data_IF_703656240269
#
_entry.id   IF_703656240269
#
_cell.length_a   1.000
_cell.length_b   1.000
_cell.length_c   1.000
_cell.angle_alpha   90.00
_cell.angle_beta   90.00
_cell.angle_gamma   90.00
#
_symmetry.space_group_name_H-M   'P 1'
#
loop_
_entity.id
_entity.type
_entity.pdbx_description
1 polymer ?
#
# COMPACT_ATOMS: atom_id res chain seq x y z
N UNK A 1 118.44 76.67 -32.15
CA UNK A 1 118.85 78.03 -31.47
C UNK A 1 119.08 78.59 -32.72
N UNK A 2 118.68 80.25 -33.11
CA UNK A 2 118.81 80.51 -33.85
C UNK A 2 119.48 82.20 -33.80
N UNK A 3 120.38 82.68 -34.85
CA UNK A 3 121.36 83.65 -34.41
C UNK A 3 120.70 85.04 -34.53
N UNK A 4 120.68 85.97 -33.62
CA UNK A 4 119.35 87.25 -33.39
C UNK A 4 120.02 87.91 -34.53
N UNK A 5 121.24 87.87 -35.02
CA UNK A 5 121.67 88.77 -35.94
C UNK A 5 121.25 88.74 -37.53
N UNK A 6 121.22 87.49 -38.23
CA UNK A 6 121.02 86.87 -39.02
C UNK A 6 119.84 86.34 -39.01
N UNK A 7 119.21 85.49 -38.50
CA UNK A 7 117.96 84.19 -38.08
C UNK A 7 118.61 83.50 -38.36
N UNK A 8 119.44 82.49 -38.87
CA UNK A 8 120.09 81.27 -39.47
C UNK A 8 120.25 80.46 -38.14
N UNK A 9 119.81 79.43 -38.07
CA UNK A 9 120.29 78.26 -36.74
C UNK A 9 122.05 78.21 -37.50
N UNK A 10 121.94 78.40 -35.49
CA UNK A 10 123.66 78.75 -35.11
C UNK A 10 124.51 77.89 -35.18
N UNK A 11 123.66 76.33 -35.42
CA UNK A 11 124.81 75.05 -35.81
C UNK A 11 124.12 74.57 -37.44
N UNK A 12 123.44 75.19 -38.23
CA UNK A 12 122.65 74.55 -39.42
C UNK A 12 123.87 74.35 -40.35
N UNK A 13 125.20 74.84 -40.08
CA UNK A 13 126.42 75.18 -41.47
C UNK A 13 127.55 74.16 -41.58
N UNK A 14 127.25 73.19 -40.57
CA UNK A 14 128.72 71.96 -40.73
C UNK A 14 128.56 70.64 -41.95
N UNK A 15 127.10 70.62 -41.94
CA UNK A 15 127.08 69.65 -43.21
C UNK A 15 126.70 70.50 -43.83
N UNK A 16 127.99 70.79 -45.29
CA UNK A 16 127.46 70.62 -46.83
C UNK A 16 129.28 70.50 -47.61
N UNK A 17 130.35 69.17 -47.41
CA UNK A 17 131.24 69.32 -49.01
C UNK A 17 131.66 70.40 -50.01
N UNK A 18 132.70 69.64 -49.87
CA UNK A 18 133.91 69.31 -50.75
C UNK A 18 133.60 70.27 -52.17
N UNK A 19 133.09 71.32 -52.48
CA UNK A 19 132.88 71.75 -53.56
C UNK A 19 133.66 72.67 -53.37
N UNK A 20 135.11 73.20 -54.22
CA UNK A 20 135.83 74.47 -54.01
C UNK A 20 135.47 75.89 -54.64
N UNK A 21 134.65 76.09 -53.66
CA UNK A 21 134.30 77.75 -53.41
C UNK A 21 134.12 78.50 -52.17
N UNK A 22 135.19 78.50 -51.91
CA UNK A 22 135.42 79.40 -50.40
C UNK A 22 135.06 80.29 -49.60
N UNK A 23 133.14 79.83 -49.41
CA UNK A 23 132.36 80.87 -48.93
C UNK A 23 133.29 80.77 -47.15
N UNK A 24 132.92 81.69 -46.32
CA UNK A 24 133.85 81.42 -45.30
C UNK A 24 132.49 80.97 -43.93
N UNK A 25 132.71 79.75 -43.82
CA UNK A 25 132.23 79.02 -42.52
C UNK A 25 131.85 79.84 -41.48
N UNK A 26 130.81 79.76 -41.07
CA UNK A 26 130.71 80.68 -40.25
C UNK A 26 130.40 80.12 -38.35
N UNK A 27 131.74 79.90 -37.94
CA UNK A 27 131.38 78.97 -36.36
C UNK A 27 130.58 79.64 -35.39
N UNK A 28 130.15 78.58 -34.18
CA UNK A 28 129.61 79.25 -32.95
C UNK A 28 130.47 80.31 -32.55
N UNK A 29 129.90 81.37 -31.42
CA UNK A 29 130.81 81.86 -31.22
C UNK A 29 130.15 82.28 -30.03
N UNK A 30 130.24 82.56 -28.58
CA UNK A 30 129.82 83.04 -27.16
C UNK A 30 130.32 84.30 -26.68
N UNK A 31 129.95 85.03 -26.54
CA UNK A 31 129.84 86.32 -25.67
C UNK A 31 130.26 86.41 -23.81
N UNK A 32 130.69 86.82 -23.51
CA UNK A 32 130.89 86.57 -22.04
C UNK A 32 129.74 86.56 -21.21
N UNK A 33 128.58 87.14 -21.58
CA UNK A 33 127.45 87.35 -21.24
C UNK A 33 126.58 85.77 -21.54
N UNK A 34 127.51 84.92 -22.12
CA UNK A 34 126.89 83.31 -22.53
C UNK A 34 126.03 83.56 -24.03
N UNK A 35 125.47 84.57 -24.19
CA UNK A 35 124.86 84.40 -25.58
C UNK A 35 125.77 84.24 -27.06
N UNK A 36 124.74 83.05 -27.82
CA UNK A 36 126.02 82.70 -28.88
C UNK A 36 125.24 83.09 -29.93
N UNK A 37 126.55 83.15 -30.92
CA UNK A 37 126.04 84.02 -32.22
C UNK A 37 126.89 82.95 -33.57
N UNK A 38 126.35 83.03 -34.49
CA UNK A 38 127.61 83.56 -35.75
C UNK A 38 128.76 84.12 -35.36
N UNK A 39 129.73 83.56 -35.62
CA UNK A 39 131.33 84.82 -35.35
C UNK A 39 131.38 85.41 -35.91
N UNK A 40 131.08 85.52 -37.08
CA UNK A 40 131.68 86.57 -38.47
C UNK A 40 129.95 87.20 -37.99
N UNK A 41 128.97 87.16 -37.70
CA UNK A 41 127.87 87.85 -37.56
C UNK A 41 128.48 88.79 -36.17
N UNK A 42 128.71 88.30 -35.11
CA UNK A 42 128.97 89.02 -33.95
C UNK A 42 130.16 89.97 -34.01
N UNK A 43 131.17 89.46 -34.96
CA UNK A 43 132.48 89.95 -35.37
C UNK A 43 132.22 91.43 -36.04
N UNK A 44 131.28 91.33 -37.26
CA UNK A 44 130.75 92.40 -37.87
C UNK A 44 129.73 93.13 -36.85
N UNK A 45 129.04 92.63 -36.13
CA UNK A 45 128.62 93.89 -35.27
C UNK A 45 129.45 94.56 -34.17
N UNK A 46 130.01 94.06 -33.94
CA UNK A 46 131.53 94.62 -32.79
C UNK A 46 131.81 95.94 -34.11
N UNK A 47 132.30 95.74 -35.03
CA UNK A 47 132.94 96.25 -36.07
C UNK A 47 132.16 97.40 -36.46
N UNK A 48 130.85 97.14 -36.93
CA UNK A 48 129.69 98.23 -37.02
C UNK A 48 129.40 99.13 -35.73
N UNK A 49 129.25 98.54 -34.48
CA UNK A 49 128.98 99.79 -33.60
C UNK A 49 130.02 100.30 -32.50
N UNK A 50 129.99 101.47 -32.33
CA UNK A 50 131.20 102.06 -31.68
C UNK A 50 131.22 101.64 -29.89
N UNK A 51 130.36 101.02 -30.07
CA UNK A 51 130.25 100.02 -28.70
C UNK A 51 130.34 98.47 -28.69
N UNK A 52 131.48 97.81 -28.30
CA UNK A 52 131.29 96.43 -28.24
C UNK A 52 129.94 95.40 -27.07
N UNK A 53 128.51 95.86 -27.56
CA UNK A 53 127.63 95.66 -26.66
C UNK A 53 126.87 94.34 -27.16
N UNK A 54 126.49 93.11 -26.52
CA UNK A 54 125.95 91.87 -26.97
C UNK A 54 124.80 92.37 -27.51
N UNK A 55 124.60 91.90 -28.54
CA UNK A 55 122.81 92.36 -29.60
C UNK A 55 121.21 91.82 -28.56
N UNK A 56 121.84 90.98 -27.75
CA UNK A 56 120.77 90.18 -26.91
C UNK A 56 120.63 90.76 -26.05
N UNK A 57 121.60 91.03 -25.02
CA UNK A 57 120.94 91.72 -23.66
C UNK A 57 122.21 92.93 -23.42
N UNK A 58 122.50 93.46 -24.22
CA UNK A 58 123.25 94.96 -24.59
C UNK A 58 124.50 94.84 -23.03
N UNK A 59 124.87 94.07 -22.56
CA UNK A 59 125.76 94.37 -21.92
C UNK A 59 127.22 94.09 -22.35
N UNK A 60 128.32 94.98 -21.93
CA UNK A 60 129.19 95.27 -22.84
C UNK A 60 130.35 94.07 -22.53
N UNK A 61 130.79 93.82 -23.56
CA UNK A 61 131.43 92.46 -24.08
C UNK A 61 133.12 93.16 -24.01
N UNK A 62 133.63 92.78 -23.18
CA UNK A 62 135.29 93.07 -23.13
C UNK A 62 135.93 92.01 -23.36
N UNK A 63 136.96 92.07 -24.52
CA UNK A 63 137.56 90.92 -25.34
C UNK A 63 137.16 90.60 -27.00
N UNK A 64 137.38 89.15 -27.02
CA UNK A 64 137.33 88.61 -28.03
C UNK A 64 136.12 87.70 -28.29
N UNK A 65 135.16 87.30 -28.37
CA UNK A 65 134.38 86.52 -28.64
C UNK A 65 134.79 84.95 -29.03
N UNK A 66 134.31 83.86 -27.71
CA UNK A 66 134.90 83.04 -27.35
C UNK A 66 134.01 82.14 -28.82
N UNK A 67 135.20 81.19 -29.60
CA UNK A 67 134.89 80.89 -30.68
C UNK A 67 134.23 78.84 -29.87
N UNK A 68 132.93 78.96 -30.20
CA UNK A 68 132.82 77.08 -29.82
C UNK A 68 132.97 76.10 -30.65
N UNK A 69 133.53 75.23 -30.02
CA UNK A 69 134.06 73.87 -30.83
C UNK A 69 132.70 72.91 -30.28
N UNK A 70 131.92 72.35 -31.28
CA UNK A 70 131.40 71.48 -30.73
C UNK A 70 131.45 70.17 -31.68
N UNK A 71 131.35 69.30 -30.46
CA UNK A 71 132.05 68.16 -30.67
C UNK A 71 131.06 67.20 -31.30
N UNK A 72 130.05 67.11 -31.91
CA UNK A 72 129.39 66.54 -32.58
C UNK A 72 129.80 64.87 -33.03
N UNK A 73 129.59 63.92 -31.98
CA UNK A 73 129.99 62.44 -32.29
C UNK A 73 128.48 61.92 -32.97
N UNK A 74 128.78 61.98 -33.99
CA UNK A 74 128.07 61.19 -35.26
C UNK A 74 127.71 59.94 -35.25
N UNK A 75 128.48 59.27 -34.17
CA UNK A 75 128.18 57.85 -33.88
C UNK A 75 127.43 57.88 -32.83
N UNK A 76 127.47 58.46 -31.86
CA UNK A 76 125.95 58.51 -30.79
C UNK A 76 124.96 59.01 -32.11
N UNK A 77 124.67 59.47 -32.52
CA UNK A 77 123.39 60.23 -33.01
C UNK A 77 123.31 58.95 -33.88
N UNK A 78 123.90 58.08 -34.83
CA UNK A 78 123.73 57.24 -35.67
C UNK A 78 123.37 55.94 -34.73
N UNK A 79 123.93 55.71 -33.46
CA UNK A 79 123.54 54.80 -32.37
C UNK A 79 121.96 55.02 -32.03
N UNK A 80 121.28 56.44 -31.99
CA UNK A 80 120.20 56.97 -31.48
C UNK A 80 119.08 56.61 -32.61
N UNK A 81 119.51 56.83 -33.87
CA UNK A 81 119.00 56.75 -34.65
C UNK A 81 118.34 55.17 -35.46
N UNK A 82 119.62 54.03 -35.26
CA UNK A 82 119.34 52.78 -35.40
C UNK A 82 118.72 52.31 -34.31
N UNK A 83 118.33 52.90 -33.07
CA UNK A 83 117.91 52.51 -32.21
C UNK A 83 116.36 52.73 -32.04
N UNK A 84 116.13 54.39 -32.31
CA UNK A 84 114.56 54.44 -32.81
C UNK A 84 113.93 53.38 -34.12
N UNK A 85 114.69 53.56 -34.69
CA UNK A 85 114.57 52.69 -36.26
C UNK A 85 113.86 51.62 -35.60
N UNK A 86 114.64 50.76 -34.79
CA UNK A 86 114.24 49.18 -34.50
C UNK A 86 112.82 49.44 -33.11
N UNK A 87 113.33 50.68 -32.42
CA UNK A 87 112.04 50.50 -31.65
C UNK A 87 110.45 51.18 -32.58
N UNK A 88 110.89 51.81 -33.16
CA UNK A 88 109.77 51.84 -34.44
C UNK A 88 108.90 50.62 -34.96
N UNK A 89 109.96 49.83 -35.70
CA UNK A 89 109.76 48.22 -35.94
C UNK A 89 108.92 47.58 -34.93
N UNK A 90 109.30 47.39 -33.94
CA UNK A 90 109.15 46.77 -32.87
C UNK A 90 107.40 47.26 -32.90
N UNK A 91 107.27 48.85 -32.66
CA UNK A 91 105.92 49.36 -32.18
C UNK A 91 105.10 49.16 -33.24
N UNK A 92 105.32 48.77 -34.66
CA UNK A 92 104.38 48.75 -35.46
C UNK A 92 104.14 47.14 -35.54
N UNK A 93 104.91 46.20 -35.06
CA UNK A 93 104.42 44.75 -34.62
C UNK A 93 103.93 44.77 -33.55
N UNK A 94 103.92 45.17 -32.35
CA UNK A 94 102.75 44.87 -31.33
C UNK A 94 101.27 45.81 -31.64
N UNK A 95 101.44 46.91 -32.31
CA UNK A 95 100.44 47.63 -33.12
C UNK A 95 99.53 47.03 -33.99
N UNK A 96 100.17 45.98 -34.71
CA UNK A 96 99.40 44.98 -35.91
C UNK A 96 99.32 43.29 -34.83
N UNK A 97 99.79 43.12 -33.85
CA UNK A 97 99.23 42.27 -32.65
C UNK A 97 97.81 43.01 -31.67
N UNK A 98 98.39 44.04 -31.66
CA UNK A 98 97.05 44.65 -30.65
C UNK A 98 96.12 44.75 -31.92
N UNK A 99 95.71 45.07 -33.27
CA UNK A 99 95.24 45.05 -33.74
C UNK A 99 94.37 43.81 -34.23
N UNK A 100 95.19 42.72 -34.23
CA UNK A 100 94.42 41.06 -33.99
C UNK A 100 94.06 40.79 -32.95
N UNK A 101 94.21 41.44 -32.21
CA UNK A 101 93.47 40.87 -30.89
C UNK A 101 92.23 41.59 -30.71
N UNK A 102 92.01 42.78 -30.69
CA UNK A 102 91.19 43.88 -30.73
C UNK A 102 90.13 43.13 -31.89
N UNK A 103 90.21 43.07 -33.06
CA UNK A 103 89.70 42.28 -33.97
C UNK A 103 88.95 40.63 -33.28
N UNK A 104 89.86 40.26 -32.81
CA UNK A 104 89.07 38.60 -32.08
C UNK A 104 88.36 38.94 -30.45
N UNK A 105 88.84 39.76 -30.00
CA UNK A 105 87.88 40.34 -29.26
C UNK A 105 86.55 40.89 -29.83
N UNK A 106 85.88 42.00 -30.85
CA UNK A 106 84.92 41.86 -31.66
C UNK A 106 84.56 40.81 -31.85
N UNK A 107 85.07 40.19 -32.00
CA UNK A 107 84.25 38.49 -32.87
C UNK A 107 84.24 37.82 -31.97
N UNK A 108 84.62 37.96 -30.68
CA UNK A 108 84.35 36.77 -29.74
C UNK A 108 82.90 37.51 -28.71
N UNK A 109 82.81 38.94 -28.28
CA UNK A 109 81.64 40.11 -28.47
C UNK A 109 80.26 39.81 -28.89
N UNK A 110 80.72 39.84 -30.33
CA UNK A 110 79.37 39.28 -31.00
C UNK A 110 78.87 37.92 -31.01
N UNK A 111 79.58 37.15 -31.09
CA UNK A 111 79.57 35.72 -31.04
C UNK A 111 78.75 35.66 -29.36
N UNK A 112 79.12 36.27 -27.96
CA UNK A 112 78.45 35.94 -26.96
C UNK A 112 77.10 36.90 -27.03
N UNK A 113 77.13 38.14 -27.63
CA UNK A 113 76.03 38.99 -27.48
C UNK A 113 74.76 37.49 -28.48
N UNK A 114 75.30 37.25 -29.60
CA UNK A 114 74.23 36.57 -30.38
C UNK A 114 73.91 34.83 -29.32
N UNK A 115 74.70 34.26 -28.55
CA UNK A 115 74.52 32.71 -28.34
C UNK A 115 73.65 33.52 -26.67
N UNK A 116 73.72 34.85 -26.15
CA UNK A 116 73.08 35.29 -25.01
C UNK A 116 71.45 35.35 -25.70
N UNK A 117 71.36 35.86 -26.80
CA UNK A 117 70.58 36.55 -27.53
C UNK A 117 69.27 34.76 -27.75
N UNK A 118 70.39 34.07 -28.22
CA UNK A 118 69.70 32.98 -28.63
C UNK A 118 69.29 31.68 -26.92
N UNK A 119 70.07 32.01 -26.26
CA UNK A 119 69.33 31.50 -24.72
C UNK A 119 68.36 31.99 -23.94
N UNK A 120 67.97 33.34 -24.36
CA UNK A 120 66.94 34.59 -23.79
C UNK A 120 65.41 34.18 -24.29
N UNK A 121 65.95 33.68 -26.05
CA UNK A 121 65.06 33.17 -27.17
C UNK A 121 64.40 32.09 -26.50
N UNK A 122 65.08 31.04 -26.41
CA UNK A 122 64.78 29.59 -25.72
C UNK A 122 64.17 30.00 -24.31
N UNK A 123 64.87 30.29 -23.31
CA UNK A 123 64.28 30.68 -22.00
C UNK A 123 62.49 31.24 -22.27
N UNK A 124 62.48 32.11 -23.61
CA UNK A 124 61.21 33.04 -23.56
C UNK A 124 60.12 31.60 -23.86
N UNK A 125 60.49 30.81 -24.85
CA UNK A 125 60.06 29.77 -25.28
C UNK A 125 59.50 28.79 -24.45
N UNK A 126 60.70 28.10 -23.78
CA UNK A 126 60.10 27.52 -22.46
C UNK A 126 59.17 27.76 -21.63
N UNK A 127 58.87 29.12 -21.13
CA UNK A 127 58.24 29.58 -20.22
C UNK A 127 56.98 30.02 -20.98
N UNK A 128 56.94 30.08 -22.25
CA UNK A 128 55.37 29.85 -22.73
C UNK A 128 55.39 28.74 -22.95
N UNK A 129 55.96 27.47 -23.23
CA UNK A 129 55.58 26.06 -23.03
C UNK A 129 54.91 25.83 -21.74
N UNK A 130 55.18 25.89 -20.75
CA UNK A 130 55.35 25.92 -19.09
C UNK A 130 53.91 26.59 -18.74
N UNK A 131 53.73 27.51 -19.29
CA UNK A 131 52.36 28.57 -19.20
C UNK A 131 51.52 27.91 -20.02
N UNK A 132 51.45 27.18 -21.22
CA UNK A 132 50.33 26.15 -22.06
C UNK A 132 50.22 25.05 -21.14
N UNK A 133 51.47 24.42 -20.47
CA UNK A 133 51.45 23.08 -20.24
C UNK A 133 50.59 23.16 -18.35
N UNK A 134 50.77 24.36 -17.58
CA UNK A 134 50.02 24.51 -16.51
C UNK A 134 48.36 24.72 -16.61
N UNK A 135 48.12 25.30 -18.29
CA UNK A 135 46.69 25.46 -18.48
C UNK A 135 45.92 24.33 -18.77
N UNK A 136 46.99 23.24 -19.33
CA UNK A 136 46.46 22.25 -19.70
C UNK A 136 46.40 21.60 -18.58
N UNK A 137 47.09 21.57 -17.55
CA UNK A 137 46.79 20.98 -16.55
C UNK A 137 45.54 20.85 -15.66
N UNK A 138 45.26 22.69 -15.74
CA UNK A 138 44.02 22.94 -15.16
C UNK A 138 42.76 22.52 -15.56
N UNK A 139 42.64 22.41 -16.91
CA UNK A 139 41.66 21.96 -17.69
C UNK A 139 41.87 20.23 -17.46
N UNK A 140 42.27 19.54 -17.08
CA UNK A 140 42.40 18.32 -17.18
C UNK A 140 42.17 17.82 -15.53
N UNK A 141 42.31 18.85 -14.57
CA UNK A 141 41.53 18.64 -13.33
C UNK A 141 40.60 19.09 -13.12
N UNK A 142 39.46 20.27 -14.14
CA UNK A 142 38.34 20.37 -14.37
C UNK A 142 37.67 19.25 -14.97
N UNK A 143 38.20 18.45 -15.99
CA UNK A 143 37.67 17.15 -16.16
C UNK A 143 38.06 15.70 -15.37
N UNK A 144 38.79 16.08 -14.81
CA UNK A 144 39.17 14.70 -13.65
C UNK A 144 37.69 15.07 -12.63
N UNK A 145 37.22 16.77 -12.59
CA UNK A 145 36.08 16.33 -11.50
C UNK A 145 34.53 16.67 -11.83
N UNK A 146 34.68 17.14 -13.25
CA UNK A 146 33.55 16.39 -14.13
C UNK A 146 33.19 15.01 -13.79
N UNK A 147 34.39 13.87 -14.32
CA UNK A 147 34.00 12.27 -14.35
C UNK A 147 33.84 12.21 -13.08
N UNK A 148 34.21 12.72 -11.58
CA UNK A 148 34.13 12.07 -10.29
C UNK A 148 32.54 12.42 -9.91
N UNK A 149 31.77 13.54 -10.65
CA UNK A 149 30.78 14.23 -10.50
C UNK A 149 29.50 13.03 -11.24
N UNK A 150 30.06 12.84 -12.64
CA UNK A 150 29.42 11.24 -12.93
C UNK A 150 29.65 10.11 -12.83
N UNK A 151 30.66 10.28 -12.06
CA UNK A 151 30.47 8.58 -11.48
C UNK A 151 29.86 8.62 -10.18
N UNK A 152 29.74 9.46 -9.15
CA UNK A 152 28.60 9.90 -8.25
C UNK A 152 26.96 9.63 -8.84
N UNK A 153 27.07 10.61 -9.86
CA UNK A 153 25.70 10.05 -10.38
C UNK A 153 25.24 8.82 -10.90
N UNK A 154 25.88 7.94 -11.63
CA UNK A 154 25.88 6.77 -11.93
C UNK A 154 25.49 5.73 -11.15
N UNK A 155 26.73 6.02 -9.76
CA UNK A 155 26.25 4.69 -8.94
C UNK A 155 25.08 5.51 -7.87
N UNK A 156 24.04 6.41 -7.72
CA UNK A 156 23.69 6.82 -7.69
C UNK A 156 21.80 6.40 -8.52
N UNK A 157 22.28 6.31 -9.85
CA UNK A 157 21.07 6.14 -10.59
C UNK A 157 21.24 4.28 -10.60
N UNK A 158 22.57 3.62 -10.40
CA UNK A 158 22.78 2.16 -9.86
C UNK A 158 21.81 1.67 -8.96
N UNK A 159 22.14 2.09 -7.77
CA UNK A 159 21.32 1.99 -6.15
C UNK A 159 19.94 2.09 -6.06
N UNK A 160 19.49 3.05 -7.43
CA UNK A 160 18.09 3.46 -7.57
C UNK A 160 17.60 2.43 -7.88
N UNK A 161 17.61 1.69 -9.66
CA UNK A 161 18.04 0.49 -10.58
C UNK A 161 18.06 -0.73 -9.46
N UNK A 162 18.86 -1.17 -8.41
CA UNK A 162 19.08 -2.33 -7.45
C UNK A 162 17.47 -2.25 -6.72
N UNK A 163 16.99 -0.90 -5.89
CA UNK A 163 16.05 -0.86 -5.00
C UNK A 163 14.64 -1.14 -6.08
N UNK A 164 14.53 -0.54 -7.49
CA UNK A 164 13.55 -0.86 -7.90
C UNK A 164 13.47 -2.63 -8.59
N UNK A 165 14.33 -2.97 -8.52
CA UNK A 165 14.83 -4.58 -9.05
C UNK A 165 14.31 -5.71 -7.61
N UNK A 166 14.77 -4.42 -6.54
CA UNK A 166 14.10 -5.98 -5.57
C UNK A 166 12.33 -5.17 -5.42
N UNK A 167 11.84 -4.05 -5.61
CA UNK A 167 10.69 -3.99 -5.11
C UNK A 167 9.84 -4.43 -5.96
N UNK A 168 10.20 -4.63 -7.21
CA UNK A 168 9.36 -5.61 -8.38
C UNK A 168 9.68 -6.90 -8.14
N UNK A 169 10.38 -7.79 -7.78
CA UNK A 169 11.14 -8.76 -7.07
C UNK A 169 9.80 -9.21 -6.52
N UNK A 170 9.89 -7.67 -5.14
CA UNK A 170 8.48 -7.97 -4.01
C UNK A 170 7.15 -8.30 -4.20
N UNK A 171 6.65 -6.97 -5.44
CA UNK A 171 5.72 -6.88 -6.17
C UNK A 171 5.22 -8.42 -6.84
N UNK A 172 6.53 -8.93 -7.38
CA UNK A 172 5.91 -10.30 -8.14
C UNK A 172 5.10 -11.44 -7.43
N UNK A 173 5.94 -11.49 -6.46
CA UNK A 173 6.13 -12.98 -5.36
C UNK A 173 4.43 -12.58 -4.61
N UNK A 174 3.83 -11.42 -4.36
CA UNK A 174 2.65 -10.67 -3.16
C UNK A 174 1.54 -11.36 -4.78
N UNK A 175 2.02 -10.78 -6.12
CA UNK A 175 0.99 -10.94 -7.42
C UNK A 175 1.10 -12.70 -7.49
N UNK A 176 2.44 -13.22 -7.34
CA UNK A 176 2.06 -14.79 -7.28
C UNK A 176 1.30 -15.40 -6.06
N UNK A 177 1.50 -14.94 -5.42
CA UNK A 177 0.80 -15.18 -3.54
C UNK A 177 -0.58 -15.22 -4.30
N UNK A 178 -1.02 -13.93 -4.84
CA UNK A 178 -2.69 -13.68 -5.01
C UNK A 178 -3.46 -14.29 -6.08
N UNK A 179 -2.80 -14.38 -7.23
CA UNK A 179 -3.40 -16.02 -7.96
C UNK A 179 -3.07 -17.44 -7.58
N UNK A 180 -2.04 -17.88 -6.34
CA UNK A 180 -2.77 -18.69 -5.79
C UNK A 180 -3.91 -18.83 -4.87
N UNK A 181 -4.23 -17.74 -4.47
CA UNK A 181 -5.28 -17.74 -3.63
C UNK A 181 -6.59 -17.50 -4.18
N UNK A 182 -6.58 -17.00 -5.78
CA UNK A 182 -7.53 -17.14 -6.28
C UNK A 182 -7.73 -18.15 -6.91
N UNK A 183 -7.18 -19.18 -7.52
CA UNK A 183 -7.41 -20.22 -7.64
C UNK A 183 -7.74 -21.50 -6.89
N UNK A 184 -7.11 -21.30 -5.46
CA UNK A 184 -7.85 -21.49 -4.28
C UNK A 184 -9.65 -21.64 -4.19
N UNK A 185 -10.00 -20.01 -4.56
CA UNK A 185 -11.08 -19.64 -4.47
C UNK A 185 -12.05 -20.13 -5.06
N UNK A 186 -11.44 -20.53 -6.62
CA UNK A 186 -11.93 -21.10 -7.61
C UNK A 186 -12.35 -22.21 -7.59
N UNK A 187 -11.53 -23.33 -7.00
CA UNK A 187 -11.80 -24.52 -6.73
C UNK A 187 -13.02 -24.59 -5.79
N UNK A 188 -13.00 -24.06 -4.64
CA UNK A 188 -14.37 -24.00 -3.98
C UNK A 188 -15.23 -23.57 -4.32
N UNK A 189 -15.31 -22.77 -4.79
CA UNK A 189 -16.46 -22.02 -6.34
C UNK A 189 -17.14 -23.48 -6.68
N UNK A 190 -15.86 -24.21 -7.67
CA UNK A 190 -16.33 -25.66 -8.12
C UNK A 190 -16.93 -26.27 -7.34
N UNK A 191 -16.14 -26.70 -6.39
CA UNK A 191 -17.02 -27.35 -5.78
C UNK A 191 -18.46 -27.36 -4.62
N UNK A 192 -18.55 -26.00 -4.27
CA UNK A 192 -19.99 -25.57 -4.23
C UNK A 192 -20.73 -26.05 -5.49
N UNK A 193 -20.78 -25.34 -6.18
CA UNK A 193 -21.14 -25.64 -7.80
C UNK A 193 -21.48 -27.10 -8.06
N UNK A 194 -20.47 -27.95 -8.11
CA UNK A 194 -21.07 -29.27 -7.86
C UNK A 194 -22.11 -29.88 -6.85
N UNK A 195 -22.06 -29.21 -5.60
CA UNK A 195 -23.05 -29.64 -4.74
C UNK A 195 -24.50 -28.96 -4.83
N UNK A 196 -24.36 -28.05 -5.34
CA UNK A 196 -25.68 -27.59 -5.87
C UNK A 196 -26.06 -28.04 -6.72
N UNK A 197 -25.46 -28.81 -7.91
CA UNK A 197 -26.16 -29.68 -8.96
C UNK A 197 -26.46 -30.65 -8.57
N UNK A 198 -25.80 -31.86 -7.77
CA UNK A 198 -26.36 -32.72 -6.88
C UNK A 198 -27.18 -32.31 -5.78
N UNK A 199 -27.67 -31.61 -5.49
CA UNK A 199 -28.69 -31.07 -4.51
C UNK A 199 -29.99 -30.74 -5.40
N UNK A 200 -29.98 -30.35 -6.84
CA UNK A 200 -30.78 -30.38 -7.51
C UNK A 200 -30.87 -31.36 -7.52
N UNK A 201 -30.36 -32.41 -8.47
CA UNK A 201 -30.57 -33.76 -8.87
C UNK A 201 -31.02 -34.89 -7.87
N UNK A 202 -31.15 -34.22 -6.47
CA UNK A 202 -31.30 -34.56 -5.30
C UNK A 202 -33.11 -35.06 -6.06
N UNK A 203 -33.70 -35.79 -6.86
CA UNK A 203 -35.17 -35.67 -6.91
C UNK A 203 -35.89 -35.08 -6.48
N UNK A 204 -36.80 -34.56 -7.29
CA UNK A 204 -38.38 -33.66 -7.06
C UNK A 204 -39.06 -34.73 -7.31
N UNK A 205 -38.88 -35.55 -7.88
CA UNK A 205 -39.90 -36.15 -8.44
C UNK A 205 -40.78 -37.66 -7.04
N UNK A 206 -39.67 -37.50 -5.97
CA UNK A 206 -40.10 -38.44 -4.97
C UNK A 206 -40.68 -37.45 -4.43
N UNK A 207 -40.52 -35.89 -4.37
CA UNK A 207 -41.55 -35.18 -3.30
C UNK A 207 -42.56 -34.62 -4.03
N UNK A 208 -42.62 -34.72 -5.44
CA UNK A 208 -43.63 -34.46 -6.29
C UNK A 208 -45.03 -35.57 -5.69
N UNK A 209 -43.91 -36.87 -5.93
CA UNK A 209 -45.03 -38.49 -5.94
C UNK A 209 -45.62 -38.33 -4.69
N UNK A 210 -45.15 -37.79 -3.36
CA UNK A 210 -45.23 -38.38 -2.24
C UNK A 210 -46.42 -37.12 -2.08
N UNK A 211 -46.22 -36.01 -2.54
CA UNK A 211 -47.20 -34.60 -2.56
C UNK A 211 -48.28 -35.19 -3.62
N UNK A 212 -48.35 -35.97 -4.63
CA UNK A 212 -49.29 -36.73 -5.10
C UNK A 212 -50.19 -37.57 -4.34
N UNK A 213 -49.29 -38.55 -4.17
CA UNK A 213 -49.73 -39.83 -3.09
C UNK A 213 -50.89 -38.55 -1.92
N UNK A 214 -50.28 -37.95 -1.01
CA UNK A 214 -50.62 -37.12 0.15
C UNK A 214 -52.07 -36.36 -0.23
N UNK A 215 -52.07 -35.54 -1.45
CA UNK A 215 -53.25 -35.29 -2.39
C UNK A 215 -54.58 -36.51 -2.33
N UNK A 216 -54.04 -37.17 -3.09
CA UNK A 216 -54.87 -38.16 -3.39
C UNK A 216 -55.61 -39.09 -2.24
N UNK A 217 -54.92 -39.00 -0.94
CA UNK A 217 -55.22 -39.34 0.11
C UNK A 217 -56.22 -38.42 1.22
N UNK A 218 -56.09 -37.07 0.47
CA UNK A 218 -56.81 -35.84 1.30
C UNK A 218 -58.59 -36.09 0.69
N UNK A 219 -58.11 -36.30 -0.73
CA UNK A 219 -59.51 -36.53 -1.78
C UNK A 219 -60.28 -37.83 -1.09
N UNK A 220 -59.74 -38.87 -1.09
CA UNK A 220 -60.46 -40.28 -0.59
C UNK A 220 -60.98 -39.63 1.43
N UNK A 221 -60.19 -39.20 2.12
CA UNK A 221 -60.55 -38.75 3.36
C UNK A 221 -61.72 -37.93 3.04
N UNK A 222 -62.19 -36.81 2.22
CA UNK A 222 -63.13 -35.85 2.00
C UNK A 222 -63.99 -36.16 1.68
N UNK A 223 -64.36 -37.78 0.65
CA UNK A 223 -65.39 -38.22 0.36
C UNK A 223 -65.83 -39.20 1.04
N UNK A 224 -64.70 -39.76 2.30
CA UNK A 224 -65.60 -40.79 3.19
C UNK A 224 -66.44 -39.56 4.28
N UNK A 225 -65.44 -38.55 4.88
CA UNK A 225 -66.30 -37.72 5.68
C UNK A 225 -67.13 -37.14 4.94
N UNK A 226 -67.97 -37.23 3.98
CA UNK A 226 -68.84 -36.88 3.02
C UNK A 226 -69.70 -37.39 3.82
N UNK A 227 -69.03 -38.78 2.94
CA UNK A 227 -70.35 -39.92 3.27
C UNK A 227 -70.48 -40.19 4.80
N UNK A 228 -69.97 -40.10 5.42
CA UNK A 228 -70.03 -39.94 7.22
C UNK A 228 -71.31 -38.88 7.53
N UNK A 229 -71.31 -37.53 7.20
CA UNK A 229 -71.81 -36.52 7.24
C UNK A 229 -73.43 -36.93 6.89
N UNK A 230 -73.22 -37.37 5.70
CA UNK A 230 -74.82 -38.09 5.09
C UNK A 230 -75.71 -39.20 5.93
N UNK A 231 -75.29 -39.81 6.16
CA UNK A 231 -75.43 -40.75 7.27
C UNK A 231 -75.59 -40.30 8.66
N UNK A 232 -75.03 -39.05 9.22
CA UNK A 232 -75.13 -38.48 10.37
C UNK A 232 -76.53 -37.98 10.11
N UNK A 233 -76.81 -36.87 9.12
CA UNK A 233 -77.58 -36.24 8.86
C UNK A 233 -78.84 -37.44 9.08
N UNK A 234 -78.69 -38.42 7.64
CA UNK A 234 -80.21 -39.08 7.93
C UNK A 234 -80.56 -40.04 8.95
N UNK A 235 -79.36 -40.14 9.89
CA UNK A 235 -79.98 -40.70 11.50
C UNK A 235 -80.60 -39.35 12.38
N UNK A 236 -79.92 -37.92 11.97
CA UNK A 236 -80.77 -37.24 12.62
C UNK A 236 -82.12 -36.92 12.40
N UNK A 237 -82.66 -37.01 11.15
CA UNK A 237 -83.91 -37.01 10.22
C UNK A 237 -84.26 -38.55 10.75
N UNK A 238 -84.22 -39.46 10.93
CA UNK A 238 -84.48 -40.96 11.44
C UNK A 238 -84.69 -40.53 13.02
N UNK A 239 -84.35 -39.81 13.76
CA UNK A 239 -84.27 -39.57 14.94
C UNK A 239 -85.42 -37.96 15.07
N UNK A 240 -85.88 -37.38 14.48
CA UNK A 240 -86.52 -36.33 14.57
C UNK A 240 -88.35 -36.76 13.78
N UNK A 241 -87.95 -37.82 13.10
CA UNK A 241 -89.16 -39.08 12.72
C UNK A 241 -89.36 -39.18 14.14
N UNK A 242 -88.58 -40.22 15.02
CA UNK A 242 -89.48 -40.69 15.61
C UNK A 242 -89.39 -39.95 16.98
N UNK A 243 -89.11 -38.71 16.86
CA UNK A 243 -89.93 -37.48 18.08
C UNK A 243 -91.17 -37.43 17.74
N UNK A 244 -91.13 -37.25 16.29
CA UNK A 244 -92.62 -36.80 15.78
C UNK A 244 -93.73 -37.38 16.13
N UNK A 245 -93.02 -39.14 16.12
CA UNK A 245 -94.33 -40.20 16.24
C UNK A 245 -94.04 -40.51 17.88
N UNK A 246 -93.14 -40.06 18.50
CA UNK A 246 -93.38 -40.57 20.04
C UNK A 246 -94.14 -39.32 20.43
N UNK A 247 -95.13 -38.82 19.85
CA UNK A 247 -95.88 -37.33 20.34
C UNK A 247 -96.58 -37.50 21.66
N UNK A 248 -95.97 -37.04 22.60
CA UNK A 248 -96.45 -37.22 23.94
C UNK A 248 -97.64 -36.36 23.86
N UNK A 249 -98.42 -35.99 23.31
CA UNK A 249 -99.61 -35.26 23.23
C UNK A 249 -100.79 -36.50 22.63
N UNK A 250 -100.58 -37.13 21.75
CA UNK A 250 -101.56 -37.85 21.30
C UNK A 250 -101.67 -39.71 22.28
N UNK A 251 -100.48 -39.46 23.21
CA UNK A 251 -100.54 -40.70 24.36
C UNK A 251 -100.99 -39.97 25.44
N UNK A 252 -100.66 -39.10 25.88
CA UNK A 252 -101.51 -37.92 27.23
C UNK A 252 -102.65 -38.15 26.59
N UNK A 253 -103.42 -37.76 25.57
CA UNK A 253 -105.45 -37.93 25.58
C UNK A 253 -105.59 -39.53 25.09
N UNK A 254 -104.87 -40.16 25.03
CA UNK A 254 -105.37 -41.22 25.06
C UNK A 254 -105.67 -41.94 26.76
N UNK A 255 -104.43 -41.80 27.26
CA UNK A 255 -104.32 -41.93 28.77
C UNK A 255 -105.37 -40.97 28.91
N UNK A 256 -105.88 -39.53 29.20
CA UNK A 256 -107.07 -38.98 29.40
C UNK A 256 -108.26 -39.53 29.06
N UNK A 257 -108.73 -40.24 27.98
CA UNK A 257 -109.71 -40.92 27.99
C UNK A 257 -109.99 -42.53 28.63
N UNK A 258 -109.18 -43.25 28.41
CA UNK A 258 -109.13 -43.99 29.81
C UNK A 258 -109.27 -43.73 31.11
N UNK A 259 -108.63 -42.47 31.47
CA UNK A 259 -109.01 -42.33 32.89
C UNK A 259 -110.99 -42.09 32.79
N UNK A 260 -111.31 -41.20 32.29
CA UNK A 260 -112.48 -41.13 32.34
C UNK A 260 -113.60 -42.32 32.40
N UNK A 261 -112.52 -43.23 31.29
CA UNK A 261 -113.70 -44.66 31.04
C UNK A 261 -113.47 -45.05 32.50
N UNK A 262 -112.70 -45.10 33.02
CA UNK A 262 -112.15 -45.77 34.34
C UNK A 262 -112.88 -45.45 35.55
N UNK A 263 -113.41 -43.99 35.73
CA UNK A 263 -114.60 -43.34 36.71
C UNK A 263 -115.47 -43.79 35.79
N UNK A 264 -115.68 -43.89 34.80
CA UNK A 264 -117.32 -44.72 34.79
C UNK A 264 -117.37 -46.00 35.84
N UNK A 265 -116.99 -46.67 34.89
CA UNK A 265 -116.94 -47.86 35.88
C UNK A 265 -116.67 -48.25 37.06
N UNK A 266 -116.15 -47.34 38.00
CA UNK A 266 -115.96 -46.94 39.09
C UNK A 266 -117.21 -46.72 39.52
N UNK A 267 -117.73 -45.87 39.18
CA UNK A 267 -119.39 -45.22 39.43
C UNK A 267 -120.27 -46.62 39.21
N UNK A 268 -120.45 -47.00 38.17
CA UNK A 268 -120.92 -48.60 37.88
C UNK A 268 -120.80 -49.38 38.73
N UNK A 269 -119.56 -49.84 39.05
CA UNK A 269 -119.66 -51.12 39.98
C UNK A 269 -119.98 -50.62 41.53
N UNK A 270 -120.11 -49.73 42.17
CA UNK A 270 -120.40 -48.55 43.45
C UNK A 270 -121.92 -48.68 43.26
N UNK A 271 -122.62 -48.29 42.41
CA UNK A 271 -123.91 -48.61 42.07
C UNK A 271 -124.20 -50.37 42.14
N UNK A 272 -123.73 -51.48 41.35
CA UNK A 272 -124.13 -52.16 41.56
C UNK A 272 -123.70 -52.97 42.87
N UNK A 273 -122.88 -52.49 43.47
CA UNK A 273 -122.59 -52.95 45.02
C UNK A 273 -123.32 -52.64 45.54
N UNK A 274 -124.10 -51.18 45.79
CA UNK A 274 -125.34 -50.91 46.31
C UNK A 274 -126.54 -52.20 46.25
N UNK A 275 -126.89 -52.76 45.03
CA UNK A 275 -127.29 -53.58 44.91
C UNK A 275 -127.87 -54.84 45.53
N UNK A 276 -126.03 -55.47 45.73
CA UNK A 276 -126.11 -56.61 46.09
C UNK A 276 -126.60 -56.23 47.36
N UNK A 277 -125.73 -55.34 48.21
CA UNK A 277 -126.36 -55.23 49.48
C UNK A 277 -127.49 -55.19 50.17
N UNK A 278 -128.35 -54.46 49.01
CA UNK A 278 -129.98 -54.86 49.42
C UNK A 278 -130.58 -55.82 49.01
N UNK A 279 -129.83 -56.69 48.01
CA UNK A 279 -130.66 -58.35 48.06
C UNK A 279 -130.08 -59.17 49.20
N UNK A 280 -128.83 -58.77 49.54
CA UNK A 280 -127.99 -59.95 50.95
C UNK A 280 -128.74 -59.18 52.19
N UNK A 281 -129.74 -57.88 52.68
CA UNK A 281 -130.80 -57.81 53.55
C UNK A 281 -131.69 -58.65 52.88
N UNK A 282 -132.32 -58.81 52.16
CA UNK A 282 -133.53 -59.16 51.70
C UNK A 282 -133.65 -60.97 52.05
N UNK A 283 -132.05 -60.66 52.09
CA UNK A 283 -132.36 -62.56 51.68
C UNK A 283 -132.10 -63.19 53.40
N UNK A 284 -131.38 -62.07 54.08
CA UNK A 284 -131.19 -62.74 55.74
C UNK A 284 -133.14 -62.23 56.22
N UNK A 285 -133.69 -61.33 55.66
CA UNK A 285 -134.81 -61.55 56.17
C UNK A 285 -135.82 -62.61 56.04
N UNK A 286 -135.78 -62.85 54.78
CA UNK A 286 -136.14 -64.31 54.45
C UNK A 286 -135.83 -65.80 54.86
N UNK A 287 -134.37 -65.57 55.54
CA UNK A 287 -133.94 -66.84 56.27
C UNK A 287 -134.43 -66.70 57.51
N UNK A 288 -134.68 -65.50 58.37
CA UNK A 288 -135.50 -65.28 59.35
C UNK A 288 -136.76 -65.23 59.20
N UNK A 289 -137.67 -65.52 58.46
CA UNK A 289 -138.99 -65.87 58.23
C UNK A 289 -139.03 -67.17 58.15
N UNK A 290 -137.98 -67.82 57.00
CA UNK A 290 -138.12 -69.48 57.56
C UNK A 290 -137.43 -70.03 58.40
N UNK A 291 -136.79 -69.91 59.26
CA UNK A 291 -136.53 -70.00 60.45
C UNK A 291 -137.47 -70.18 61.63
N UNK A 292 -138.65 -69.04 61.63
CA UNK A 292 -139.68 -69.38 62.31
C UNK A 292 -140.88 -69.50 61.69
N UNK A 293 -140.81 -70.50 60.39
CA UNK A 293 -141.78 -70.91 59.97
C UNK A 293 -141.09 -72.11 60.10
N UNK A 294 -139.63 -72.87 60.13
CA UNK A 294 -139.83 -73.88 60.69
C UNK A 294 -139.89 -74.11 62.16
N UNK A 295 -139.96 -73.28 62.89
CA UNK A 295 -140.57 -73.31 64.52
C UNK A 295 -141.62 -73.81 64.53
N UNK A 296 -142.46 -73.18 63.70
CA UNK A 296 -144.01 -73.46 63.51
C UNK A 296 -144.18 -74.61 63.23
N UNK A 297 -143.66 -74.73 62.20
CA UNK A 297 -143.72 -76.30 61.51
C UNK A 297 -143.54 -77.74 63.08
N UNK A 298 -142.24 -77.77 63.28
CA UNK A 298 -142.03 -77.86 63.95
C UNK A 298 -142.91 -78.29 65.56
N UNK A 299 -143.52 -77.62 65.97
CA UNK A 299 -144.35 -77.24 66.93
C UNK A 299 -146.02 -78.05 66.30
N UNK A 300 -146.44 -77.66 65.18
CA UNK A 300 -147.45 -78.86 64.89
C UNK A 300 -146.96 -80.01 64.44
N UNK A 301 -145.96 -80.79 64.25
CA UNK A 301 -145.46 -81.69 63.96
C UNK A 301 -145.54 -82.59 64.80
N UNK A 302 -144.42 -81.61 66.08
CA UNK A 302 -144.91 -82.65 67.81
C UNK A 302 -146.69 -82.25 68.26
N UNK A 303 -147.60 -82.20 67.69
CA UNK A 303 -148.88 -81.56 68.19
C UNK A 303 -149.74 -82.95 67.05
N UNK A 304 -149.00 -83.21 66.26
CA UNK A 304 -149.51 -83.85 65.38
C UNK A 304 -149.16 -85.15 65.71
N UNK A 305 -148.11 -85.27 66.42
CA UNK A 305 -147.71 -87.29 67.02
C UNK A 305 -148.18 -87.16 68.17
N UNK A 306 -148.93 -86.30 69.33
CA UNK A 306 -149.23 -85.89 70.31
C UNK A 306 -150.77 -85.99 69.92
N UNK A 307 -151.35 -86.11 68.86
CA UNK A 307 -152.65 -86.59 68.69
C UNK A 307 -153.02 -88.06 67.90
N UNK A 308 -151.44 -88.49 66.87
CA UNK A 308 -151.84 -89.92 66.87
C UNK A 308 -151.24 -90.91 67.69
N UNK A 309 -151.03 -90.60 68.62
CA UNK A 309 -150.17 -91.13 70.30
C UNK A 309 -151.88 -91.73 71.04
N UNK A 310 -152.47 -90.38 70.72
CA UNK A 310 -153.51 -90.65 71.76
C UNK A 310 -155.01 -91.04 70.95
N UNK A 311 -154.88 -91.12 69.59
CA UNK A 311 -156.02 -91.62 68.24
C UNK A 311 -155.69 -94.02 68.57
N UNK A 312 -153.78 -93.76 67.87
CA UNK A 312 -153.74 -95.37 68.73
C UNK A 312 -154.23 -95.91 69.76
N UNK A 313 -153.81 -94.75 71.07
CA UNK A 313 -154.44 -95.76 72.30
C UNK A 313 -156.12 -95.82 72.15
N UNK A 314 -156.35 -94.77 71.59
CA UNK A 314 -157.72 -94.95 71.44
C UNK A 314 -158.34 -96.23 70.65
N UNK A 315 -157.68 -96.98 69.96
CA UNK A 315 -157.76 -97.83 68.56
C UNK A 315 -157.50 -99.28 69.69
N UNK A 316 -155.89 -99.29 70.48
CA UNK A 316 -155.88 -100.44 70.99
C UNK A 316 -156.87 -100.73 72.19
N UNK A 317 -157.98 -99.38 72.47
CA UNK A 317 -158.84 -99.96 73.32
C UNK A 317 -159.94 -100.58 72.81
N UNK A 318 -160.25 -99.73 71.55
CA UNK A 318 -161.44 -100.69 70.38
C UNK A 318 -160.97 -102.21 70.04
N UNK A 319 -159.69 -102.45 70.17
CA UNK A 319 -159.56 -103.81 69.66
C UNK A 319 -159.35 -105.06 70.60
N UNK A 320 -159.77 -104.62 71.68
CA UNK A 320 -159.92 -105.59 72.70
C UNK A 320 -161.69 -105.96 72.98
N UNK A 321 -162.27 -105.70 72.34
CA UNK A 321 -163.75 -105.90 72.02
C UNK A 321 -164.59 -106.23 70.68
N UNK A 322 -163.39 -106.65 69.91
CA UNK A 322 -164.14 -106.65 68.19
C UNK A 322 -163.83 -108.00 67.74
N UNK A 323 -164.33 -108.98 68.01
CA UNK A 323 -164.34 -110.10 67.04
C UNK A 323 -164.69 -110.34 65.44
N UNK A 324 -163.63 -110.21 64.56
CA UNK A 324 -164.18 -110.87 63.20
C UNK A 324 -165.02 -110.40 62.13
N UNK A 325 -164.01 -109.73 60.92
CA UNK A 325 -164.14 -109.92 60.04
C UNK A 325 -163.07 -109.39 59.16
N UNK A 326 -161.49 -109.45 58.76
CA UNK A 326 -161.51 -110.10 56.97
C UNK A 326 -161.81 -108.64 56.07
N UNK A 327 -161.57 -108.27 55.52
CA UNK A 327 -159.79 -108.24 54.15
C UNK A 327 -159.72 -107.94 53.16
N UNK A 328 -158.94 -107.02 53.11
CA UNK A 328 -158.20 -107.49 51.54
C UNK A 328 -158.38 -106.16 50.30
N UNK A 329 -157.87 -105.08 49.47
CA UNK A 329 -156.75 -104.75 49.45
C UNK A 329 -156.37 -103.88 48.68
N UNK A 330 -155.65 -102.33 48.48
CA UNK A 330 -156.03 -101.84 47.51
C UNK A 330 -154.58 -100.94 47.43
N UNK A 331 -153.67 -100.95 46.21
CA UNK A 331 -152.58 -100.12 46.43
C UNK A 331 -152.12 -99.22 45.12
N UNK A 332 -152.45 -97.91 45.66
CA UNK A 332 -151.76 -97.05 44.42
C UNK A 332 -150.51 -95.72 44.49
N UNK A 333 -149.86 -95.68 43.96
CA UNK A 333 -148.13 -95.40 44.50
C UNK A 333 -147.55 -95.10 42.74
N UNK A 334 -147.57 -93.41 42.49
CA UNK A 334 -146.52 -92.60 43.21
C UNK A 334 -146.23 -91.92 42.57
N UNK A 335 -145.57 -90.42 42.51
CA UNK A 335 -144.38 -89.98 41.73
C UNK A 335 -144.84 -89.06 40.38
N UNK A 336 -145.01 -87.34 40.92
CA UNK A 336 -145.37 -86.24 40.09
C UNK A 336 -145.12 -84.83 41.02
N UNK A 337 -144.58 -83.91 40.60
CA UNK A 337 -144.40 -83.87 38.82
C UNK A 337 -143.62 -82.35 39.00
N UNK A 338 -142.71 -82.08 37.93
CA UNK A 338 -141.77 -80.83 37.06
C UNK A 338 -140.60 -79.73 38.21
#
# INVERSE_FOLDING_TARGET
>A
MSCVICHESIFAAQQVEATGAQGPRTRAAALSCGHVFHKRCIDRWFDTSSQSVCPTCQSVHTGNALTLFIDYDETEAQRTAEEITSAEEAAEEDEAELRSLRASVRELTTKLSQTTEMARQTLQAVTNQQRVHNERLYELEEKNEEIDRLETELNESHGENEWLGSENARLERQAKGHLGNIRGLQRKVGEQRARIDELEDYNPEWLQSEVNRLEQLAVSHSANISGMNRKIRDQAARISDLEFDNNSEWLQSEVDRLEQLAVSHSSNISGMNRKIRDQAARINDLEFDNNEMSRLSEAHRSHIRSLQGALESHKDMLDEYGHYSSSESDSDSGYSYY
#
